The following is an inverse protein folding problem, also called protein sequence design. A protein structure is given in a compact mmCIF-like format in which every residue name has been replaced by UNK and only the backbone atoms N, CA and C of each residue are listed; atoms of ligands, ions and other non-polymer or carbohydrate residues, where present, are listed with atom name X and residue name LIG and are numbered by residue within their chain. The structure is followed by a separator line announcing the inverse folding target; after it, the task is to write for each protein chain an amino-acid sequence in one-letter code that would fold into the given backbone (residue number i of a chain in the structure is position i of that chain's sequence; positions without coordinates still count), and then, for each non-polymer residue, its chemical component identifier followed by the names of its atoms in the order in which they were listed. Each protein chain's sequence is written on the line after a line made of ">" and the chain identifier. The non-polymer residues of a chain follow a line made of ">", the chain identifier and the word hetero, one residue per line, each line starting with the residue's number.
data_IF_217204011421
#
_entry.id   IF_217204011421
#
_cell.length_a   1.000
_cell.length_b   1.000
_cell.length_c   1.000
_cell.angle_alpha   90.00
_cell.angle_beta   90.00
_cell.angle_gamma   90.00
#
_symmetry.space_group_name_H-M   'P 1'
#
loop_
_entity.id
_entity.type
_entity.pdbx_description
1 polymer ?
#
# COMPACT_ATOMS: atom_id res chain seq x y z
N UNK A 1 25.39 29.57 -36.54
CA UNK A 1 24.86 29.65 -34.64
C UNK A 1 23.46 29.08 -34.97
N UNK A 2 22.65 29.25 -35.48
CA UNK A 2 21.51 28.35 -35.38
C UNK A 2 21.20 26.73 -35.50
N UNK A 3 22.33 26.30 -36.62
CA UNK A 3 22.39 24.87 -36.64
C UNK A 3 22.83 23.59 -35.33
N UNK A 4 24.06 24.57 -34.81
CA UNK A 4 24.65 24.05 -34.15
C UNK A 4 24.18 24.14 -32.42
N UNK A 5 22.97 24.98 -32.15
CA UNK A 5 22.07 25.18 -31.12
C UNK A 5 20.90 23.86 -31.52
N UNK A 6 20.38 23.65 -32.73
CA UNK A 6 19.35 22.50 -32.95
C UNK A 6 20.46 21.10 -32.88
N UNK A 7 21.56 21.10 -33.39
CA UNK A 7 22.00 19.79 -33.18
C UNK A 7 22.31 19.40 -31.51
N UNK A 8 22.58 20.22 -31.01
CA UNK A 8 22.97 20.71 -29.26
C UNK A 8 21.97 19.51 -28.63
N UNK A 9 20.43 20.39 -28.70
CA UNK A 9 18.83 20.25 -28.36
C UNK A 9 18.52 19.09 -29.06
N UNK A 10 18.98 18.07 -30.00
CA UNK A 10 18.14 17.17 -30.45
C UNK A 10 19.21 15.91 -29.89
N UNK A 11 20.56 16.09 -29.79
CA UNK A 11 21.74 15.40 -28.94
C UNK A 11 21.43 15.27 -27.54
N UNK A 12 20.74 16.34 -26.31
CA UNK A 12 19.83 16.36 -25.47
C UNK A 12 18.63 15.33 -25.73
N UNK A 13 18.11 15.20 -26.31
CA UNK A 13 16.84 14.66 -26.39
C UNK A 13 16.85 13.37 -26.77
N UNK A 14 18.10 13.06 -27.48
CA UNK A 14 18.28 11.99 -27.66
C UNK A 14 18.57 10.69 -26.05
N UNK A 15 19.97 11.83 -25.56
CA UNK A 15 20.23 11.15 -24.48
C UNK A 15 19.27 10.98 -23.36
N UNK A 16 18.12 11.83 -23.39
CA UNK A 16 17.00 11.68 -22.76
C UNK A 16 16.25 10.34 -22.97
N UNK A 17 15.57 10.19 -23.96
CA UNK A 17 15.19 8.67 -24.74
C UNK A 17 15.87 8.06 -24.60
N UNK A 18 17.10 8.07 -24.24
CA UNK A 18 17.94 6.67 -24.46
C UNK A 18 17.69 6.14 -22.50
N UNK A 19 17.61 7.13 -21.69
CA UNK A 19 17.37 6.94 -20.36
C UNK A 19 16.42 6.48 -20.04
N UNK A 20 15.23 7.27 -20.58
CA UNK A 20 14.14 6.71 -20.50
C UNK A 20 13.70 4.74 -21.27
N UNK A 21 14.15 4.72 -22.25
CA UNK A 21 13.90 3.54 -22.39
C UNK A 21 14.94 2.87 -22.05
N UNK A 22 15.93 2.99 -21.10
CA UNK A 22 16.96 2.03 -20.32
C UNK A 22 16.33 1.88 -18.89
N UNK A 23 15.51 2.98 -18.49
CA UNK A 23 14.54 2.65 -17.00
C UNK A 23 13.53 1.71 -17.38
N UNK A 24 12.86 1.93 -18.44
CA UNK A 24 11.44 0.98 -18.87
C UNK A 24 12.31 0.06 -19.64
N UNK A 25 13.30 -0.56 -19.62
CA UNK A 25 13.90 -1.60 -20.08
C UNK A 25 14.16 -2.63 -18.13
N UNK A 26 15.16 -1.68 -17.60
CA UNK A 26 15.38 -2.67 -16.66
C UNK A 26 13.86 -2.74 -15.78
N UNK A 27 12.64 -2.13 -15.84
CA UNK A 27 11.33 -2.47 -15.30
C UNK A 27 10.76 -3.17 -16.04
N UNK A 28 10.91 -3.75 -17.60
CA UNK A 28 10.36 -4.66 -18.05
C UNK A 28 11.10 -6.22 -18.42
N UNK A 29 12.60 -6.01 -18.32
CA UNK A 29 12.97 -7.23 -17.49
C UNK A 29 12.73 -8.04 -16.07
N UNK A 30 11.98 -7.42 -15.07
CA UNK A 30 11.39 -7.35 -13.92
C UNK A 30 10.10 -7.44 -13.96
N UNK A 31 9.33 -8.37 -15.07
CA UNK A 31 8.13 -8.43 -14.65
C UNK A 31 7.41 -9.17 -13.66
N UNK A 32 6.48 -8.36 -13.15
CA UNK A 32 6.24 -9.25 -11.61
C UNK A 32 5.73 -10.43 -12.08
N UNK A 33 6.06 -11.51 -11.42
CA UNK A 33 5.53 -12.79 -11.17
C UNK A 33 3.87 -12.64 -11.05
N UNK A 34 2.88 -13.54 -11.78
CA UNK A 34 1.15 -13.63 -11.32
C UNK A 34 1.61 -13.39 -9.73
N UNK A 35 2.06 -14.47 -9.40
CA UNK A 35 1.91 -14.46 -7.85
C UNK A 35 2.16 -13.03 -6.98
N UNK A 36 2.94 -12.59 -7.08
CA UNK A 36 3.48 -11.00 -6.53
C UNK A 36 1.87 -10.26 -7.06
N UNK A 37 1.87 -10.13 -7.80
CA UNK A 37 0.17 -9.43 -8.49
C UNK A 37 -0.90 -9.62 -7.95
N UNK A 38 -1.29 -11.37 -7.47
CA UNK A 38 -2.31 -11.76 -6.90
C UNK A 38 -2.00 -11.42 -5.38
N UNK A 39 -1.12 -12.00 -5.25
CA UNK A 39 -0.69 -10.85 -3.36
C UNK A 39 -0.73 -9.86 -2.69
N UNK A 40 0.01 -8.84 -3.69
CA UNK A 40 -0.26 -7.35 -3.59
C UNK A 40 -1.47 -6.64 -3.66
N UNK A 41 -2.61 -7.66 -4.91
CA UNK A 41 -4.03 -7.24 -4.61
C UNK A 41 -4.84 -8.18 -3.79
N UNK A 42 -4.08 -8.85 -3.13
CA UNK A 42 -5.12 -9.20 -1.84
C UNK A 42 -4.45 -8.63 -0.45
N UNK A 43 -3.85 -8.07 -0.57
CA UNK A 43 -3.34 -6.82 0.49
C UNK A 43 -3.73 -5.84 0.38
N UNK A 44 -3.96 -5.11 -0.52
CA UNK A 44 -5.26 -4.63 -1.11
C UNK A 44 -6.15 -3.62 -0.53
N UNK A 45 -7.03 -5.67 -0.76
CA UNK A 45 -8.19 -5.47 -0.58
C UNK A 45 -8.29 -5.73 1.20
N UNK A 46 -7.50 -6.37 1.41
CA UNK A 46 -7.26 -6.72 2.65
C UNK A 46 -7.14 -5.33 4.07
N UNK A 47 -6.65 -4.10 2.92
CA UNK A 47 -6.09 -3.24 3.33
C UNK A 47 -7.81 -2.11 3.42
N UNK A 48 -8.76 -2.30 2.30
CA UNK A 48 -9.60 -1.85 2.24
C UNK A 48 -10.59 -2.05 3.23
N UNK A 49 -10.63 -3.47 3.04
CA UNK A 49 -11.15 -3.55 4.38
C UNK A 49 -11.13 -3.81 5.51
N UNK A 50 -9.88 -3.74 6.10
CA UNK A 50 -9.48 -3.13 7.45
C UNK A 50 -10.15 -1.71 7.46
N UNK A 51 -9.37 -0.87 7.08
CA UNK A 51 -10.15 0.56 6.66
C UNK A 51 -11.46 0.78 6.93
N UNK A 52 -12.30 0.26 6.55
CA UNK A 52 -13.83 0.28 6.59
C UNK A 52 -14.79 0.27 8.07
N UNK A 53 -13.90 -1.67 8.57
CA UNK A 53 -13.72 -2.15 9.79
C UNK A 53 -13.46 -0.74 10.75
N UNK A 54 -12.16 -0.46 10.52
CA UNK A 54 -11.92 0.51 11.38
C UNK A 54 -12.50 1.93 11.54
N UNK A 55 -12.86 1.95 10.57
CA UNK A 55 -13.42 3.62 10.42
C UNK A 55 -15.33 3.47 10.79
N UNK A 56 -15.89 2.31 11.20
CA UNK A 56 -16.87 1.75 12.08
C UNK A 56 -16.93 1.34 13.46
N UNK A 57 -16.03 0.99 13.36
CA UNK A 57 -14.86 0.66 14.83
C UNK A 57 -14.98 1.83 15.59
N UNK A 58 -14.14 2.65 15.20
CA UNK A 58 -14.08 3.64 15.50
C UNK A 58 -14.69 4.85 15.76
N UNK A 59 -15.89 5.18 14.38
CA UNK A 59 -17.21 5.94 14.91
C UNK A 59 -18.47 5.44 15.70
N UNK A 60 -17.81 4.24 15.87
CA UNK A 60 -18.83 3.72 17.14
C UNK A 60 -18.98 3.59 18.67
N UNK A 61 -17.37 3.28 19.07
CA UNK A 61 -16.68 2.90 19.96
C UNK A 61 -15.71 4.01 20.48
N UNK A 62 -15.71 5.05 19.46
CA UNK A 62 -14.72 6.12 19.52
C UNK A 62 -13.12 5.52 19.62
N UNK A 63 -12.21 6.64 19.55
CA UNK A 63 -10.73 6.53 18.99
C UNK A 63 -9.88 5.28 20.16
N UNK A 64 -10.32 5.44 21.51
CA UNK A 64 -9.84 4.19 22.00
C UNK A 64 -9.35 3.37 22.11
N UNK A 65 -10.98 2.58 21.31
CA UNK A 65 -11.06 0.92 20.62
C UNK A 65 -9.78 0.96 19.44
N UNK A 66 -9.30 1.82 19.44
CA UNK A 66 -7.63 1.37 18.22
C UNK A 66 -6.93 1.26 19.02
N UNK A 67 -6.82 -0.21 18.58
CA UNK A 67 -5.48 -0.93 19.10
C UNK A 67 -4.16 -0.90 18.92
N UNK A 68 -4.12 -0.06 17.90
CA UNK A 68 -2.78 0.36 17.00
C UNK A 68 -2.15 1.87 17.60
N UNK A 69 -1.44 1.78 18.48
CA UNK A 69 -0.80 3.26 19.56
C UNK A 69 -0.52 4.12 18.56
N UNK A 70 0.02 3.55 17.59
CA UNK A 70 0.71 5.16 16.13
C UNK A 70 -0.34 5.28 15.57
N UNK A 71 -1.86 4.56 15.33
CA UNK A 71 -2.75 5.01 15.00
C UNK A 71 -3.80 6.26 15.36
N UNK A 72 -3.59 5.38 16.75
CA UNK A 72 -4.31 6.45 17.46
C UNK A 72 -3.73 7.61 18.01
N UNK A 73 -2.58 7.76 18.24
CA UNK A 73 -1.75 8.94 18.01
C UNK A 73 -2.45 10.07 16.86
N UNK A 74 -2.29 9.18 15.75
CA UNK A 74 -2.43 10.44 14.42
C UNK A 74 -3.77 10.59 14.78
N UNK A 75 -4.65 9.59 14.97
CA UNK A 75 -6.22 10.22 15.08
C UNK A 75 -6.62 11.32 16.14
N UNK A 76 -5.96 11.37 17.15
CA UNK A 76 -6.12 12.36 17.92
C UNK A 76 -5.29 13.60 17.63
N UNK A 77 -4.35 13.55 16.94
CA UNK A 77 -3.64 14.86 16.48
C UNK A 77 -4.24 15.41 15.35
N UNK A 78 -4.90 14.64 14.54
CA UNK A 78 -5.06 15.17 12.78
C UNK A 78 -6.91 14.98 12.75
N UNK A 79 -7.57 13.99 13.58
CA UNK A 79 -8.96 13.67 13.33
C UNK A 79 -8.77 12.57 12.85
N UNK A 80 -10.15 11.44 12.54
CA UNK A 80 -10.09 10.22 12.86
C UNK A 80 -9.49 9.67 11.46
N UNK A 81 -10.57 10.38 10.38
CA UNK A 81 -10.77 11.05 9.02
C UNK A 81 -9.81 10.55 8.18
N UNK A 82 -8.89 11.81 8.49
CA UNK A 82 -7.97 12.58 7.96
C UNK A 82 -6.75 11.53 8.33
N UNK A 83 -7.02 11.01 9.64
CA UNK A 83 -5.71 9.87 10.04
C UNK A 83 -5.59 8.56 9.29
N UNK A 84 -7.25 8.25 8.91
CA UNK A 84 -7.22 7.27 8.84
C UNK A 84 -6.63 6.68 6.75
N UNK A 85 -7.46 8.16 6.16
CA UNK A 85 -6.79 8.25 4.79
C UNK A 85 -5.19 7.88 4.80
N UNK A 86 -4.97 8.88 5.58
CA UNK A 86 -3.41 9.07 5.32
C UNK A 86 -2.85 7.59 5.83
N UNK A 87 -3.03 7.24 6.50
CA UNK A 87 -2.36 5.57 6.95
C UNK A 87 -2.76 4.65 6.09
N UNK A 88 -3.98 4.61 5.20
CA UNK A 88 -4.40 4.10 4.12
C UNK A 88 -3.27 4.25 2.94
N UNK A 89 -3.44 5.55 2.80
CA UNK A 89 -2.19 5.87 1.43
C UNK A 89 -1.19 5.35 1.61
N UNK A 90 -0.43 5.23 2.73
CA UNK A 90 0.91 5.03 3.22
C UNK A 90 0.99 3.78 3.08
N UNK A 91 -0.03 2.44 3.64
CA UNK A 91 0.33 1.70 3.92
C UNK A 91 -0.06 0.77 2.24
N UNK A 92 -0.64 1.52 1.20
CA UNK A 92 -0.88 0.97 0.25
C UNK A 92 0.68 1.27 -0.69
N UNK A 93 1.01 2.14 -0.84
CA UNK A 93 2.58 2.47 -0.80
C UNK A 93 3.43 1.98 -1.01
N UNK A 94 3.46 1.66 0.47
CA UNK A 94 4.37 0.51 1.14
C UNK A 94 4.14 -0.89 0.65
N UNK A 95 3.01 -1.40 0.41
CA UNK A 95 2.35 -2.63 -0.10
C UNK A 95 3.24 -2.79 -2.01
N UNK A 96 2.44 -1.55 -2.31
CA UNK A 96 3.27 -1.01 -3.55
C UNK A 96 5.08 -1.25 -4.28
N UNK A 97 5.49 -0.47 -2.90
CA UNK A 97 6.86 -0.65 -2.92
C UNK A 97 7.94 -2.54 -2.40
N UNK A 98 6.65 -3.03 -1.95
CA UNK A 98 7.16 -4.33 -1.65
C UNK A 98 7.11 -5.46 -2.25
N UNK A 99 5.49 -5.55 -2.76
CA UNK A 99 5.62 -6.15 -4.65
C UNK A 99 7.01 -5.58 -5.67
N UNK A 100 7.02 -4.31 -5.72
CA UNK A 100 8.53 -4.17 -6.56
C UNK A 100 9.54 -4.87 -5.83
N UNK A 101 9.64 -4.76 -4.77
CA UNK A 101 10.61 -5.20 -4.18
C UNK A 101 11.31 -6.58 -4.01
N UNK A 102 9.97 -7.88 -4.05
CA UNK A 102 9.94 -9.22 -4.15
C UNK A 102 10.17 -9.89 -5.52
N UNK A 103 10.05 -9.09 -6.43
CA UNK A 103 10.70 -8.82 -7.91
C UNK A 103 12.05 -9.31 -8.02
N UNK A 104 12.56 -8.94 -7.01
CA UNK A 104 14.23 -9.06 -6.90
C UNK A 104 14.43 -10.00 -5.39
N UNK A 105 14.07 -10.14 -4.86
CA UNK A 105 14.28 -10.87 -3.33
C UNK A 105 13.35 -11.73 -3.17
N UNK A 106 13.42 -13.30 -3.59
CA UNK A 106 12.51 -14.00 -3.40
C UNK A 106 11.72 -14.76 -2.37
N UNK A 107 12.57 -14.27 -0.82
CA UNK A 107 12.24 -14.16 0.36
C UNK A 107 10.98 -13.61 0.73
N UNK A 108 11.13 -12.31 0.14
CA UNK A 108 9.84 -11.67 0.35
C UNK A 108 8.56 -11.91 -0.28
N UNK A 109 8.59 -13.03 -0.75
CA UNK A 109 7.02 -13.43 -0.75
C UNK A 109 6.58 -14.88 0.04
N UNK A 110 7.38 -15.20 0.66
CA UNK A 110 7.17 -15.97 1.83
C UNK A 110 6.87 -14.86 3.04
N UNK A 111 7.55 -14.02 3.08
CA UNK A 111 7.28 -12.92 4.43
C UNK A 111 6.07 -12.47 4.39
N UNK A 112 6.00 -11.81 3.10
CA UNK A 112 4.06 -11.31 2.32
C UNK A 112 2.72 -12.41 2.29
N UNK A 113 2.78 -13.26 2.56
CA UNK A 113 2.52 -14.24 2.24
C UNK A 113 1.80 -14.96 4.27
N UNK A 114 2.77 -14.73 5.11
CA UNK A 114 2.84 -14.37 6.56
C UNK A 114 2.19 -13.41 6.78
N UNK A 115 2.30 -11.99 5.92
CA UNK A 115 1.70 -10.95 6.91
C UNK A 115 -0.05 -10.93 6.92
N UNK A 116 -0.29 -11.45 5.51
CA UNK A 116 -1.51 -11.46 4.86
C UNK A 116 -2.02 -12.59 6.47
N UNK A 117 -1.49 -13.44 6.34
CA UNK A 117 -1.97 -14.35 7.71
C UNK A 117 -1.83 -13.85 9.13
N UNK A 118 -1.01 -13.19 9.01
CA UNK A 118 -1.31 -12.35 10.16
C UNK A 118 -2.51 -11.21 10.45
N UNK A 119 -2.21 -10.63 8.99
CA UNK A 119 -3.30 -9.75 9.16
C UNK A 119 -4.81 -10.31 9.30
N UNK A 120 -5.26 -11.05 8.51
CA UNK A 120 -6.39 -12.03 8.53
C UNK A 120 -6.73 -12.17 10.31
N UNK A 121 -5.73 -12.67 11.03
CA UNK A 121 -6.05 -13.33 12.49
C UNK A 121 -5.49 -12.16 13.54
N UNK A 122 -5.18 -11.18 13.09
CA UNK A 122 -5.26 -10.36 14.01
C UNK A 122 -5.92 -8.77 13.79
N UNK A 123 -6.48 -8.16 12.86
CA UNK A 123 -7.25 -6.83 12.43
C UNK A 123 -8.79 -7.53 11.97
N UNK A 124 -8.67 -8.43 11.05
CA UNK A 124 -10.35 -8.69 10.34
C UNK A 124 -10.94 -9.42 11.34
N UNK A 125 -10.75 -10.90 11.94
CA UNK A 125 -11.15 -11.40 13.31
C UNK A 125 -11.55 -10.58 14.21
N UNK A 126 -11.10 -9.92 15.00
CA UNK A 126 -11.16 -9.24 16.35
C UNK A 126 -12.75 -7.85 15.70
N UNK A 127 -12.24 -7.12 14.37
CA UNK A 127 -12.85 -6.36 14.11
C UNK A 127 -14.74 -7.11 14.11
N UNK A 128 -14.64 -7.83 12.94
CA UNK A 128 -15.50 -8.68 12.61
C UNK A 128 -16.30 -9.30 13.50
N UNK A 129 -16.23 -9.55 14.85
CA UNK A 129 -16.25 -10.18 16.38
C UNK A 129 -16.63 -9.15 17.00
N UNK A 130 -16.24 -8.33 16.96
CA UNK A 130 -16.55 -6.57 17.94
C UNK A 130 -18.05 -6.23 17.18
N UNK A 131 -18.20 -6.25 15.89
CA UNK A 131 -19.16 -5.57 14.98
C UNK A 131 -20.50 -6.28 15.06
N UNK A 132 -20.08 -7.92 14.61
CA UNK A 132 -21.27 -8.54 14.81
C UNK A 132 -21.93 -8.90 16.40
N UNK A 133 -20.80 -8.85 17.32
CA UNK A 133 -21.93 -8.75 18.34
C UNK A 133 -22.60 -7.74 18.81
N UNK A 134 -22.34 -6.21 18.30
CA UNK A 134 -22.82 -5.21 17.94
C UNK A 134 -24.25 -5.30 18.05
N UNK A 135 -24.00 -5.82 16.18
CA UNK A 135 -25.53 -5.80 15.61
C UNK A 135 -26.40 -6.77 16.27
N UNK A 136 -26.21 -7.69 16.75
CA UNK A 136 -26.92 -8.67 17.57
C UNK A 136 -27.37 -8.12 18.73
N UNK A 137 -26.93 -7.26 19.37
CA UNK A 137 -27.19 -6.42 20.89
C UNK A 137 -28.12 -5.32 20.64
N UNK A 138 -28.06 -4.61 19.66
CA UNK A 138 -29.07 -3.03 19.09
C UNK A 138 -30.56 -3.59 18.48
#
# INVERSE_FOLDING_TARGET
>A
MTEAVLALTKSQWNLLLEQFRKVGAVVREHAPTQEIVILGSILAILQIMDGILTAQGVHHFGIHAEGNPLLRWLMLSLGYETALIVAKVLSLVIIAALCFLATRVQWLIHAIRLVIFVYLGAAIIPWSVILLKQVYLS
#
